data_IF_320562995445
#
_entry.id   IF_320562995445
#
_cell.length_a   1.000
_cell.length_b   1.000
_cell.length_c   1.000
_cell.angle_alpha   90.00
_cell.angle_beta   90.00
_cell.angle_gamma   90.00
#
_symmetry.space_group_name_H-M   'P 1'
#
loop_
_entity.id
_entity.type
_entity.pdbx_description
1 polymer ?
#
# COMPACT_ATOMS: atom_id res chain seq x y z
N UNK A 1 40.02 28.57 -37.59
CA UNK A 1 38.87 29.71 -37.04
C UNK A 1 38.19 28.11 -35.82
N UNK A 2 39.26 28.07 -34.54
CA UNK A 2 38.84 26.78 -33.53
C UNK A 2 37.24 27.26 -32.53
N UNK A 3 36.19 26.69 -32.96
CA UNK A 3 35.03 26.98 -31.99
C UNK A 3 35.14 25.95 -30.80
N UNK A 4 35.56 26.63 -29.90
CA UNK A 4 35.42 26.34 -28.36
C UNK A 4 33.87 26.16 -28.05
N UNK A 5 33.63 24.52 -27.77
CA UNK A 5 32.68 24.50 -27.57
C UNK A 5 32.56 24.56 -25.94
N UNK A 6 31.89 26.16 -25.64
CA UNK A 6 31.80 26.39 -24.00
C UNK A 6 30.91 24.76 -23.60
N UNK A 7 31.39 23.82 -22.56
CA UNK A 7 30.76 23.33 -21.82
C UNK A 7 30.00 23.93 -20.84
N UNK A 8 28.45 24.17 -21.04
CA UNK A 8 27.58 24.56 -20.18
C UNK A 8 27.88 23.45 -18.82
N UNK A 9 27.95 24.73 -17.50
CA UNK A 9 28.33 23.36 -16.62
C UNK A 9 27.08 22.57 -15.82
N UNK A 10 27.21 21.34 -15.84
CA UNK A 10 26.93 20.64 -15.54
C UNK A 10 25.72 21.04 -13.73
N UNK A 11 24.52 21.45 -14.08
CA UNK A 11 24.02 21.60 -12.73
C UNK A 11 24.25 20.40 -11.73
N UNK A 12 24.89 21.13 -10.29
CA UNK A 12 24.85 20.41 -9.44
C UNK A 12 23.79 19.34 -8.69
N UNK A 13 23.65 18.19 -9.07
CA UNK A 13 22.62 17.71 -8.72
C UNK A 13 22.52 16.70 -7.28
N UNK A 14 21.47 18.14 -6.66
CA UNK A 14 21.80 17.77 -4.95
C UNK A 14 21.27 16.54 -4.59
N UNK A 15 21.41 15.47 -3.67
CA UNK A 15 21.81 14.33 -3.22
C UNK A 15 20.11 13.90 -2.33
N UNK A 16 19.39 13.86 -2.08
CA UNK A 16 18.58 13.68 -0.63
C UNK A 16 19.19 13.24 0.20
N UNK A 17 18.73 14.10 1.68
CA UNK A 17 19.56 13.73 2.68
C UNK A 17 19.40 12.71 3.22
N UNK A 18 19.89 11.98 4.30
CA UNK A 18 19.97 10.76 4.88
C UNK A 18 18.26 10.29 5.44
N UNK A 19 18.55 9.24 5.44
CA UNK A 19 17.01 8.90 6.36
C UNK A 19 17.01 7.72 6.71
N UNK A 20 16.16 7.67 7.86
CA UNK A 20 16.17 6.57 8.98
C UNK A 20 15.39 5.20 7.88
N UNK A 21 15.56 3.83 8.58
CA UNK A 21 14.91 2.75 8.00
C UNK A 21 13.41 2.85 7.64
N UNK A 22 12.88 2.13 7.60
CA UNK A 22 11.87 1.96 7.14
C UNK A 22 10.61 3.21 5.87
N UNK A 23 11.59 3.76 4.97
CA UNK A 23 11.27 4.82 4.18
C UNK A 23 10.08 3.82 3.20
N UNK A 24 9.89 2.74 3.09
CA UNK A 24 8.89 2.07 2.59
C UNK A 24 7.79 1.42 2.88
N UNK A 25 7.71 1.22 4.47
CA UNK A 25 6.59 1.47 4.76
C UNK A 25 6.12 2.81 5.15
N UNK A 26 6.52 3.79 5.73
CA UNK A 26 6.07 5.15 5.59
C UNK A 26 5.11 5.21 4.24
N UNK A 27 6.06 5.45 2.83
CA UNK A 27 5.71 5.14 1.86
C UNK A 27 4.22 4.63 1.64
N UNK A 28 3.95 3.05 1.88
CA UNK A 28 3.09 2.59 1.97
C UNK A 28 1.71 2.83 2.64
N UNK A 29 2.27 3.41 3.60
CA UNK A 29 1.38 3.98 4.74
C UNK A 29 0.41 5.53 4.01
N UNK A 30 1.46 5.94 3.54
CA UNK A 30 1.16 7.31 2.72
C UNK A 30 0.54 7.04 1.46
N UNK A 31 0.84 6.25 0.19
CA UNK A 31 0.32 5.57 -0.56
C UNK A 31 -1.45 5.28 -0.59
N UNK A 32 -1.24 4.34 0.89
CA UNK A 32 -2.61 3.79 0.96
C UNK A 32 -3.88 5.16 1.55
N UNK A 33 -2.97 6.19 2.34
CA UNK A 33 -4.03 7.02 2.51
C UNK A 33 -4.39 7.63 1.54
N UNK A 34 -3.45 7.98 0.37
CA UNK A 34 -3.81 8.52 -0.92
C UNK A 34 -4.70 7.74 -1.85
N UNK A 35 -5.19 6.42 -1.68
CA UNK A 35 -6.15 5.61 -2.06
C UNK A 35 -5.72 5.06 -3.43
N UNK A 36 -4.31 4.76 -3.53
CA UNK A 36 -3.19 3.96 -4.33
C UNK A 36 -3.37 2.69 -3.42
N UNK A 37 -3.83 1.68 -3.99
CA UNK A 37 -3.80 0.40 -3.60
C UNK A 37 -2.75 -0.42 -4.14
N UNK A 38 -2.75 -1.73 -3.29
CA UNK A 38 -1.37 -2.26 -2.92
C UNK A 38 -1.27 -3.03 -4.77
N UNK A 39 -2.23 -3.39 -5.42
CA UNK A 39 -2.04 -3.83 -6.71
C UNK A 39 -2.04 -2.72 -7.77
N UNK A 40 -0.67 -2.23 -8.62
CA UNK A 40 -0.42 -1.54 -9.47
C UNK A 40 0.31 -0.74 -8.97
N UNK A 41 0.68 -0.64 -7.00
CA UNK A 41 1.26 0.26 -7.03
C UNK A 41 2.65 0.79 -7.16
N UNK A 42 3.07 0.22 -7.58
CA UNK A 42 4.21 0.59 -9.08
C UNK A 42 4.52 1.45 -9.61
N UNK A 43 3.38 0.86 -10.48
CA UNK A 43 2.83 1.91 -12.01
C UNK A 43 2.00 2.86 -11.36
N UNK A 44 1.39 3.01 -10.55
CA UNK A 44 0.73 4.33 -10.14
C UNK A 44 2.18 5.23 -9.61
N UNK A 45 2.58 4.84 -8.40
CA UNK A 45 3.72 6.07 -8.15
C UNK A 45 4.60 6.33 -9.40
N UNK A 46 5.10 5.09 -10.07
CA UNK A 46 5.80 5.53 -11.02
C UNK A 46 4.61 6.84 -12.14
N UNK A 47 4.04 6.51 -12.41
CA UNK A 47 3.02 7.16 -13.51
C UNK A 47 2.60 8.96 -12.11
N UNK A 48 2.63 8.80 -11.33
CA UNK A 48 2.39 10.45 -10.44
C UNK A 48 3.23 11.00 -10.09
N UNK A 49 4.84 10.15 -9.65
CA UNK A 49 6.06 11.02 -9.34
C UNK A 49 6.67 11.08 -10.80
N UNK A 50 6.09 10.52 -12.36
CA UNK A 50 6.97 11.28 -13.29
C UNK A 50 8.15 9.70 -13.27
N UNK A 51 8.72 8.94 -12.34
CA UNK A 51 9.44 8.28 -12.16
C UNK A 51 9.58 6.85 -13.22
N UNK A 52 10.59 6.32 -13.30
CA UNK A 52 10.73 5.10 -14.37
C UNK A 52 9.77 3.48 -13.52
N UNK A 53 9.16 2.51 -13.61
CA UNK A 53 8.75 1.61 -13.10
C UNK A 53 9.68 0.79 -12.15
N UNK A 54 11.05 0.86 -12.85
CA UNK A 54 12.32 0.57 -12.76
C UNK A 54 13.08 1.15 -11.38
N UNK A 55 12.69 2.65 -11.74
CA UNK A 55 13.67 3.74 -10.33
C UNK A 55 12.62 3.42 -8.93
N UNK A 56 11.33 2.97 -9.06
CA UNK A 56 9.94 3.09 -8.24
C UNK A 56 10.79 1.57 -7.38
N UNK A 57 10.89 0.58 -8.26
CA UNK A 57 10.56 -0.70 -7.84
C UNK A 57 12.04 -0.77 -6.97
N UNK A 58 13.34 -0.25 -7.42
CA UNK A 58 14.50 0.29 -6.81
C UNK A 58 14.17 1.26 -5.03
N UNK A 59 13.48 2.03 -5.11
CA UNK A 59 13.05 1.89 -4.18
C UNK A 59 12.32 0.79 -2.78
N UNK A 60 11.36 0.21 -3.29
CA UNK A 60 11.06 -1.19 -2.71
C UNK A 60 12.00 -1.81 -2.21
N UNK A 61 12.90 -2.19 -3.17
CA UNK A 61 13.84 -2.99 -2.82
C UNK A 61 15.24 -3.05 -1.74
N UNK A 62 15.54 -1.44 -1.67
CA UNK A 62 16.78 -1.24 -1.13
C UNK A 62 15.95 -0.07 0.01
N UNK A 63 15.00 0.15 0.34
CA UNK A 63 14.09 0.92 1.35
C UNK A 63 14.71 1.99 1.31
N UNK A 64 14.48 2.67 0.70
CA UNK A 64 15.64 3.95 0.50
C UNK A 64 14.73 5.17 -0.43
N UNK A 65 15.27 6.35 -0.24
CA UNK A 65 14.20 6.98 -1.20
C UNK A 65 14.82 7.83 -2.37
N UNK A 66 14.51 8.57 -3.33
CA UNK A 66 15.33 8.43 -4.41
C UNK A 66 16.12 9.13 -3.97
N UNK A 67 17.39 8.75 -5.31
CA UNK A 67 19.15 9.19 -4.37
C UNK A 67 18.71 10.84 -4.89
N UNK A 68 17.83 11.77 -5.52
CA UNK A 68 18.25 13.02 -6.23
C UNK A 68 17.32 13.86 -5.39
N UNK A 69 17.63 14.48 -4.79
CA UNK A 69 16.11 15.39 -3.87
C UNK A 69 15.07 15.68 -5.08
N UNK A 70 15.16 16.21 -6.30
CA UNK A 70 14.38 16.48 -7.05
C UNK A 70 13.15 15.16 -7.58
N UNK A 71 13.78 14.71 -7.93
CA UNK A 71 13.08 13.14 -7.53
C UNK A 71 12.07 12.91 -6.89
N UNK A 72 12.88 12.93 -5.34
CA UNK A 72 12.19 12.73 -4.05
C UNK A 72 10.94 13.86 -3.94
N UNK A 73 11.62 15.29 -3.80
CA UNK A 73 10.66 16.30 -4.06
C UNK A 73 9.32 16.08 -4.99
N UNK A 74 9.79 15.36 -6.12
CA UNK A 74 8.20 15.16 -6.97
C UNK A 74 7.63 13.76 -6.48
N UNK A 75 7.77 12.99 -6.05
CA UNK A 75 7.25 12.39 -5.18
C UNK A 75 6.57 12.64 -4.11
N UNK A 76 7.24 13.37 -3.53
CA UNK A 76 5.96 14.05 -2.03
C UNK A 76 5.20 14.70 -3.07
N UNK A 77 5.66 15.75 -4.10
CA UNK A 77 4.57 16.58 -4.61
C UNK A 77 3.32 16.02 -5.19
N UNK A 78 3.58 14.94 -5.82
CA UNK A 78 2.58 13.74 -6.00
C UNK A 78 1.57 13.11 -5.48
N UNK A 79 2.14 12.93 -4.37
CA UNK A 79 1.56 11.71 -3.14
C UNK A 79 0.43 13.12 -2.78
N UNK A 80 0.90 14.05 -2.02
CA UNK A 80 0.00 15.20 -1.93
C UNK A 80 -0.95 15.42 -2.84
N UNK A 81 -0.57 15.85 -4.20
CA UNK A 81 -1.55 16.11 -5.27
C UNK A 81 -2.98 14.78 -5.08
N UNK A 82 -2.26 13.40 -4.81
CA UNK A 82 -3.49 12.65 -5.01
C UNK A 82 -4.41 12.55 -3.53
N UNK A 83 -3.56 13.21 -2.75
CA UNK A 83 -4.12 13.05 -1.62
C UNK A 83 -5.17 14.56 -1.77
N UNK A 84 -4.93 15.24 -2.20
CA UNK A 84 -5.57 16.34 -2.04
C UNK A 84 -7.25 16.04 -3.10
N UNK A 85 -6.68 15.32 -3.98
CA UNK A 85 -7.56 15.10 -4.93
C UNK A 85 -8.89 13.91 -4.52
N UNK A 86 -8.03 13.16 -3.51
CA UNK A 86 -8.68 11.78 -3.06
C UNK A 86 -9.76 12.01 -2.05
N UNK A 87 -9.43 12.78 -1.26
CA UNK A 87 -9.47 13.17 0.02
C UNK A 87 -9.87 14.84 0.40
N UNK A 88 -9.68 15.49 -0.08
CA UNK A 88 -9.81 16.92 -0.54
C UNK A 88 -8.88 17.67 1.01
N UNK A 89 -8.06 16.63 1.40
CA UNK A 89 -7.25 17.34 3.12
C UNK A 89 -5.92 18.23 2.11
N UNK A 90 -5.45 18.90 2.46
CA UNK A 90 -4.39 19.80 2.39
C UNK A 90 -3.24 19.21 3.40
N UNK A 91 -1.69 18.42 2.86
CA UNK A 91 -0.92 18.78 3.32
C UNK A 91 0.24 19.08 3.93
N UNK A 92 1.05 20.24 4.46
CA UNK A 92 1.90 20.15 4.10
C UNK A 92 3.49 19.45 4.24
N UNK A 93 3.87 20.15 2.49
CA UNK A 93 5.02 19.78 1.95
C UNK A 93 6.20 19.18 2.71
N UNK A 94 6.50 20.04 4.27
CA UNK A 94 7.30 19.94 4.97
C UNK A 94 6.71 18.81 5.86
N UNK A 95 6.02 18.51 6.51
CA UNK A 95 5.64 17.62 7.30
C UNK A 95 5.60 16.28 6.42
N UNK A 96 5.16 16.27 5.03
CA UNK A 96 5.02 14.72 4.53
C UNK A 96 6.89 14.43 4.21
N UNK A 97 7.56 15.30 3.62
CA UNK A 97 8.78 15.12 3.14
C UNK A 97 9.75 14.77 4.95
N UNK A 98 9.37 15.31 6.03
CA UNK A 98 10.33 14.77 7.06
C UNK A 98 9.91 13.43 7.53
N UNK A 99 8.61 13.42 7.17
CA UNK A 99 7.68 12.02 7.85
C UNK A 99 8.92 10.76 6.96
N UNK A 100 8.14 10.83 5.57
CA UNK A 100 8.87 9.66 4.72
C UNK A 100 10.19 9.98 5.28
N UNK A 101 11.51 11.11 5.30
CA UNK A 101 12.94 10.36 5.68
C UNK A 101 13.30 10.41 6.92
N UNK A 102 12.46 10.71 7.93
CA UNK A 102 12.89 10.63 9.21
C UNK A 102 11.93 10.13 10.38
N UNK A 103 10.95 9.85 10.27
CA UNK A 103 9.72 9.14 10.86
C UNK A 103 9.47 10.17 12.11
N UNK A 104 9.36 11.67 11.39
CA UNK A 104 8.43 12.35 11.90
C UNK A 104 7.39 12.83 12.31
N UNK A 105 7.22 13.40 12.91
CA UNK A 105 5.49 13.85 13.40
C UNK A 105 4.55 13.71 12.06
N UNK A 106 3.87 13.04 12.44
CA UNK A 106 2.35 12.41 11.59
C UNK A 106 1.73 13.65 11.06
N UNK A 107 1.73 13.06 9.41
CA UNK A 107 1.29 14.46 8.47
C UNK A 107 0.03 14.38 8.25
N UNK A 108 -0.51 13.53 8.74
CA UNK A 108 -2.02 13.50 8.39
C UNK A 108 -3.17 14.05 9.33
N UNK A 109 -3.54 15.19 9.28
CA UNK A 109 -4.83 16.05 9.96
C UNK A 109 -5.97 14.20 10.60
N UNK A 110 -6.09 13.80 12.08
CA UNK A 110 -6.68 12.73 12.22
C UNK A 110 -7.90 12.93 12.29
N UNK A 111 -8.55 11.84 11.88
CA UNK A 111 -9.91 11.53 12.19
C UNK A 111 -10.65 9.98 11.62
N UNK A 112 -9.52 9.28 10.38
CA UNK A 112 -9.92 8.28 10.56
C UNK A 112 -8.52 7.38 10.49
N UNK A 113 -8.31 7.19 11.87
CA UNK A 113 -7.13 6.21 11.86
C UNK A 113 -7.48 4.65 10.86
N UNK A 114 -6.92 5.10 9.41
CA UNK A 114 -6.56 3.63 8.85
C UNK A 114 -5.83 2.64 9.44
N UNK A 115 -5.68 1.59 10.94
CA UNK A 115 -5.68 1.03 11.31
C UNK A 115 -6.26 -0.05 10.42
N UNK A 116 -5.58 -0.70 9.24
CA UNK A 116 -4.70 -1.75 9.84
C UNK A 116 -3.18 -2.11 9.37
N UNK A 117 -2.28 -1.73 10.21
CA UNK A 117 -0.79 -2.48 9.97
C UNK A 117 -1.16 -3.90 10.15
N UNK A 118 -2.02 -4.88 10.51
CA UNK A 118 -2.56 -6.01 10.67
C UNK A 118 -2.69 -6.47 9.73
N UNK A 119 -2.89 -5.96 8.61
CA UNK A 119 -3.11 -6.56 7.53
C UNK A 119 -1.29 -6.99 6.84
N UNK A 120 -0.40 -6.52 6.50
CA UNK A 120 0.51 -6.81 6.24
C UNK A 120 1.96 -7.52 7.51
N UNK A 121 1.30 -7.68 8.57
CA UNK A 121 2.05 -8.03 9.68
C UNK A 121 1.76 -9.92 9.64
N UNK A 122 0.58 -9.85 9.19
CA UNK A 122 -0.08 -11.47 9.18
C UNK A 122 0.00 -12.04 7.68
N UNK A 123 -0.21 -11.45 6.71
CA UNK A 123 0.23 -11.77 4.58
C UNK A 123 1.72 -11.64 4.39
N UNK A 124 2.42 -11.00 5.23
CA UNK A 124 4.21 -11.58 4.60
C UNK A 124 4.08 -13.03 5.36
N UNK A 125 3.68 -13.74 6.27
CA UNK A 125 4.07 -15.08 6.98
C UNK A 125 3.15 -16.08 5.86
N UNK A 126 2.45 -15.27 4.94
CA UNK A 126 2.01 -16.54 4.22
C UNK A 126 2.37 -16.20 2.21
N UNK A 127 2.74 -17.39 1.60
CA UNK A 127 3.27 -17.56 0.60
C UNK A 127 2.13 -16.41 -0.59
N UNK A 128 2.53 -16.05 -1.41
CA UNK A 128 1.59 -15.27 -2.28
C UNK A 128 0.64 -16.51 -3.37
N UNK A 129 0.83 -17.57 -3.10
CA UNK A 129 -0.17 -18.64 -4.16
C UNK A 129 -0.92 -19.05 -2.92
N UNK A 130 -0.44 -19.24 -1.36
CA UNK A 130 -1.64 -19.54 -0.44
C UNK A 130 -2.43 -18.37 -0.20
N UNK A 131 -1.87 -17.17 -0.64
CA UNK A 131 -2.87 -16.23 -0.59
C UNK A 131 -4.09 -16.66 -1.77
N UNK A 132 -3.37 -16.71 -3.07
CA UNK A 132 -4.19 -16.60 -4.12
C UNK A 132 -5.24 -17.61 -3.78
N UNK A 133 -4.76 -18.50 -3.13
CA UNK A 133 -6.01 -19.77 -3.22
C UNK A 133 -7.04 -19.47 -1.87
N UNK A 134 -6.68 -18.27 -1.01
CA UNK A 134 -7.48 -18.25 0.47
C UNK A 134 -8.95 -17.11 -0.28
N UNK A 135 -7.96 -16.50 -1.22
CA UNK A 135 -9.28 -15.55 -2.51
C UNK A 135 -9.97 -15.99 -3.10
N UNK A 136 -9.74 -17.56 -3.88
CA UNK A 136 -10.71 -18.24 -4.86
C UNK A 136 -12.15 -18.64 -4.18
N UNK A 137 -11.29 -19.14 -2.64
CA UNK A 137 -12.11 -19.88 -2.24
C UNK A 137 -12.91 -19.27 -1.18
N UNK A 138 -12.28 -17.95 -0.97
CA UNK A 138 -13.27 -17.07 -0.45
C UNK A 138 -14.16 -16.85 -1.32
N UNK A 139 -14.17 -16.31 -2.60
CA UNK A 139 -15.46 -16.46 -3.80
C UNK A 139 -16.42 -17.21 -3.96
N UNK A 140 -15.70 -18.21 -3.99
CA UNK A 140 -16.45 -19.29 -4.02
C UNK A 140 -17.50 -19.40 -3.25
N UNK A 141 -17.16 -19.34 -1.87
CA UNK A 141 -18.01 -19.56 -0.32
C UNK A 141 -19.10 -18.71 -0.43
N UNK A 142 -18.54 -17.27 -0.85
CA UNK A 142 -19.38 -16.12 -0.82
C UNK A 142 -20.48 -16.60 -1.66
N UNK A 143 -19.90 -16.59 -3.04
CA UNK A 143 -21.40 -16.89 -4.40
C UNK A 143 -21.62 -17.94 -3.51
N UNK A 144 -21.75 -18.98 -3.18
CA UNK A 144 -22.51 -20.01 -2.51
C UNK A 144 -23.60 -19.26 -1.32
N UNK A 145 -23.26 -18.30 -1.27
CA UNK A 145 -23.96 -17.47 0.11
C UNK A 145 -24.78 -16.36 -0.41
N UNK A 146 -24.96 -16.23 -1.74
CA UNK A 146 -25.47 -15.40 -2.47
C UNK A 146 -25.03 -13.63 -1.96
N UNK A 147 -23.27 -13.87 -1.71
CA UNK A 147 -22.25 -12.89 -1.54
C UNK A 147 -21.67 -12.24 -3.02
N UNK A 148 -21.30 -11.56 -3.59
CA UNK A 148 -20.16 -10.81 -4.01
C UNK A 148 -19.36 -10.28 -3.90
N UNK A 149 -18.42 -11.39 -2.84
CA UNK A 149 -16.82 -10.30 -2.18
C UNK A 149 -16.54 -8.81 -2.53
N UNK A 150 -16.47 -9.26 -3.69
CA UNK A 150 -15.93 -8.10 -4.16
C UNK A 150 -16.41 -6.99 -5.33
N UNK A 151 -17.92 -6.92 -4.82
CA UNK A 151 -19.05 -6.07 -5.59
C UNK A 151 -19.83 -5.29 -4.30
N UNK A 152 -20.09 -6.45 -3.45
CA UNK A 152 -21.45 -6.22 -2.68
C UNK A 152 -21.14 -5.97 -1.14
N UNK A 153 -19.62 -5.89 -0.73
CA UNK A 153 -18.86 -5.09 0.49
C UNK A 153 -17.80 -4.18 0.25
N UNK A 154 -18.39 -3.24 0.92
CA UNK A 154 -17.46 -2.06 1.42
C UNK A 154 -15.71 -2.60 1.82
N UNK A 155 -15.17 -1.96 1.17
CA UNK A 155 -13.31 -2.12 1.10
C UNK A 155 -12.83 -2.98 2.33
N UNK A 156 -14.12 -2.05 3.61
CA UNK A 156 -13.37 -2.44 4.80
C UNK A 156 -13.76 -3.59 5.51
N UNK A 157 -15.28 -3.99 4.78
CA UNK A 157 -15.52 -4.87 5.70
C UNK A 157 -15.10 -6.48 4.44
N UNK A 158 -14.34 -6.22 3.65
CA UNK A 158 -13.84 -7.19 2.63
C UNK A 158 -12.59 -7.74 3.48
N UNK A 159 -12.04 -6.76 3.80
CA UNK A 159 -10.47 -6.59 4.87
C UNK A 159 -10.48 -7.49 5.93
N UNK A 160 -11.76 -6.76 6.75
CA UNK A 160 -11.96 -7.34 8.08
C UNK A 160 -12.07 -8.80 7.67
N UNK A 161 -13.42 -9.50 6.80
CA UNK A 161 -13.34 -10.84 6.32
C UNK A 161 -12.12 -11.33 6.00
N UNK A 162 -11.05 -10.80 5.29
CA UNK A 162 -9.73 -11.84 5.14
C UNK A 162 -9.25 -11.73 6.26
N UNK A 163 -8.34 -10.83 7.00
CA UNK A 163 -7.92 -10.68 8.27
C UNK A 163 -8.79 -11.93 8.91
N UNK A 164 -9.58 -12.09 9.35
CA UNK A 164 -10.13 -12.86 10.43
C UNK A 164 -10.24 -14.40 9.17
N UNK A 165 -10.08 -14.72 8.49
CA UNK A 165 -9.85 -15.93 7.48
C UNK A 165 -8.90 -16.61 7.57
N UNK A 166 -7.55 -15.23 7.15
CA UNK A 166 -6.53 -15.46 7.60
C UNK A 166 -5.86 -16.00 8.69
N UNK A 167 -6.72 -15.04 9.91
CA UNK A 167 -6.26 -15.44 11.21
C UNK A 167 -6.84 -16.75 11.54
N UNK A 168 -7.49 -17.28 11.40
CA UNK A 168 -8.36 -18.77 11.75
C UNK A 168 -7.43 -19.66 10.63
N UNK A 169 -6.79 -19.57 9.41
CA UNK A 169 -5.62 -20.48 8.98
C UNK A 169 -4.50 -20.24 9.83
N UNK A 170 -3.93 -19.24 9.89
CA UNK A 170 -2.79 -19.54 10.74
C UNK A 170 -2.79 -19.97 12.12
N UNK A 171 -3.75 -20.30 12.86
CA UNK A 171 -4.06 -20.56 14.52
C UNK A 171 -4.56 -22.15 14.14
N UNK A 172 -5.07 -22.32 13.28
CA UNK A 172 -5.25 -23.73 13.52
C UNK A 172 -4.71 -24.60 12.58
N UNK A 173 -4.00 -24.44 11.42
CA UNK A 173 -3.26 -25.02 10.41
C UNK A 173 -4.06 -25.31 9.32
N UNK A 174 -4.91 -24.44 9.27
CA UNK A 174 -6.80 -24.86 8.29
C UNK A 174 -5.96 -25.89 6.58
N UNK A 175 -6.38 -26.75 6.60
CA UNK A 175 -6.54 -27.25 5.05
C UNK A 175 -7.38 -26.79 4.04
N UNK A 176 -6.97 -25.90 3.35
CA UNK A 176 -8.21 -25.25 2.44
C UNK A 176 -8.98 -26.26 2.18
N UNK A 177 -8.68 -27.41 1.40
CA UNK A 177 -9.39 -28.66 1.04
C UNK A 177 -10.50 -29.12 1.93
N UNK A 178 -9.99 -28.96 3.13
CA UNK A 178 -10.72 -30.01 4.14
C UNK A 178 -12.65 -29.16 4.37
N UNK A 179 -13.61 -30.11 4.09
CA UNK A 179 -14.44 -29.50 4.74
C UNK A 179 -14.99 -28.90 5.73
N UNK A 180 -14.75 -29.07 6.54
CA UNK A 180 -14.38 -28.67 7.98
C UNK A 180 -14.60 -27.05 7.75
N UNK A 181 -12.85 -26.41 7.04
CA UNK A 181 -13.04 -25.23 6.55
C UNK A 181 -13.88 -24.67 5.77
N UNK A 182 -14.54 -24.88 4.63
CA UNK A 182 -14.81 -24.47 4.17
C UNK A 182 -16.87 -24.13 4.60
N UNK A 183 -16.79 -24.81 5.93
CA UNK A 183 -17.87 -24.40 6.35
C UNK A 183 -17.98 -22.91 7.78
N UNK A 184 -16.16 -23.30 8.32
CA UNK A 184 -15.69 -22.24 9.04
C UNK A 184 -15.52 -20.84 8.11
N UNK A 185 -15.23 -20.68 7.25
CA UNK A 185 -15.35 -19.72 6.04
C UNK A 185 -16.98 -19.15 5.40
N UNK A 186 -17.81 -19.94 5.61
CA UNK A 186 -18.79 -19.66 5.44
C UNK A 186 -19.46 -18.92 6.07
N UNK A 187 -19.10 -19.85 7.50
CA UNK A 187 -19.72 -18.48 8.92
C UNK A 187 -19.12 -17.70 9.09
N UNK A 188 -18.01 -17.07 8.48
CA UNK A 188 -17.71 -15.91 8.42
C UNK A 188 -17.99 -15.06 7.64
N UNK A 189 -18.24 -15.58 6.44
CA UNK A 189 -19.07 -14.80 4.89
C UNK A 189 -20.38 -14.64 5.42
N UNK A 190 -20.96 -15.18 6.04
CA UNK A 190 -22.53 -14.85 6.55
C UNK A 190 -22.56 -13.96 7.73
N UNK A 191 -21.44 -14.06 8.92
CA UNK A 191 -21.42 -13.01 9.95
C UNK A 191 -20.72 -11.69 9.28
N UNK A 192 -20.27 -11.07 7.87
CA UNK A 192 -20.18 -10.42 7.17
C UNK A 192 -21.34 -9.56 6.65
N UNK A 193 -21.88 -10.19 6.04
CA UNK A 193 -23.24 -10.10 5.74
C UNK A 193 -24.60 -9.18 6.63
N UNK A 194 -24.37 -9.73 7.47
CA UNK A 194 -24.93 -8.87 8.30
C UNK A 194 -24.64 -7.85 9.15
N UNK A 195 -23.25 -7.75 9.04
CA UNK A 195 -22.48 -6.35 9.94
C UNK A 195 -22.11 -6.71 10.87
N UNK A 196 -22.23 -7.91 11.09
CA UNK A 196 -21.65 -8.43 12.95
C UNK A 196 -19.86 -8.48 12.86
N UNK A 197 -18.81 -7.58 11.81
CA UNK A 197 -17.38 -7.93 11.68
C UNK A 197 -16.89 -6.87 11.87
#
# INVERSE_FOLDING_TARGET
MSKTTERVPSRKKTKTPDHVLGFCDRLRITCSYAGIEGYGSLSAIARISGMTAAGVRLLFIEDRPPKFLRLFLQLVDALIGEIKKQRGVEIERNKLYHYLLSDSEWPFPEAQIYSSPSVNQGLDKFDKVYLGRVYVLLDEIAKECGVNVFKDLEHGHLTKLLDRVLALCSKQNLDLDASDSRELIKSIVLLSKVGHL
#
